data_IF_613909823932
#
_entry.id   IF_613909823932
#
_cell.length_a   1.000
_cell.length_b   1.000
_cell.length_c   1.000
_cell.angle_alpha   90.00
_cell.angle_beta   90.00
_cell.angle_gamma   90.00
#
_symmetry.space_group_name_H-M   'P 1'
#
loop_
_entity.id
_entity.type
_entity.pdbx_description
1 polymer ?
#
# COMPACT_ATOMS: atom_id res chain seq x y z
N UNK A 1 -2.23 -6.92 56.23
CA UNK A 1 -0.64 -6.72 55.31
C UNK A 1 -0.56 -7.46 54.31
N UNK A 2 -0.41 -6.95 53.01
CA UNK A 2 -0.17 -7.08 52.23
C UNK A 2 -0.90 -6.54 51.22
N UNK A 3 -0.40 -5.63 50.24
CA UNK A 3 -1.23 -5.02 48.76
C UNK A 3 -0.45 -5.53 47.96
N UNK A 4 -0.75 -6.38 46.45
CA UNK A 4 -0.48 -6.32 45.20
C UNK A 4 -1.26 -5.97 44.30
N UNK A 5 -1.13 -4.68 43.73
CA UNK A 5 -1.07 -4.28 42.92
C UNK A 5 -1.56 -4.49 41.16
N UNK A 6 -2.09 -3.21 40.92
CA UNK A 6 -2.40 -2.67 39.36
C UNK A 6 -1.13 -2.58 39.00
N UNK A 7 -1.34 -3.94 37.68
CA UNK A 7 -0.20 -3.74 36.69
C UNK A 7 -0.84 -4.45 35.46
N UNK A 8 -1.27 -3.07 34.73
CA UNK A 8 -0.62 -2.77 33.05
C UNK A 8 -1.20 -4.44 32.38
N UNK A 9 -1.97 -4.52 31.59
CA UNK A 9 -2.45 -5.53 30.73
C UNK A 9 -1.13 -4.98 29.27
N UNK A 10 -0.32 -6.18 29.16
CA UNK A 10 0.52 -6.37 28.28
C UNK A 10 -0.20 -6.40 26.47
N UNK A 11 -0.88 -5.16 26.24
CA UNK A 11 -1.48 -5.44 25.01
C UNK A 11 0.01 -4.94 23.95
N UNK A 12 0.76 -5.61 23.89
CA UNK A 12 2.11 -5.28 23.57
C UNK A 12 2.89 -6.78 22.85
N UNK A 13 2.62 -7.79 22.52
CA UNK A 13 2.64 -8.90 22.09
C UNK A 13 2.17 -9.99 21.05
N UNK A 14 1.09 -8.72 20.95
CA UNK A 14 0.09 -9.39 19.76
C UNK A 14 0.23 -9.62 18.38
N UNK A 15 1.12 -8.37 18.24
CA UNK A 15 1.41 -8.35 16.62
C UNK A 15 2.87 -8.33 15.76
N UNK A 16 2.95 -9.67 16.51
CA UNK A 16 4.83 -10.12 16.21
C UNK A 16 4.41 -11.55 15.87
N UNK A 17 3.41 -12.29 16.23
CA UNK A 17 3.14 -13.44 15.46
C UNK A 17 2.52 -13.40 13.97
N UNK A 18 2.02 -12.53 13.65
CA UNK A 18 1.46 -12.56 12.64
C UNK A 18 2.58 -12.52 11.15
N UNK A 19 3.69 -12.09 11.34
CA UNK A 19 4.35 -12.03 10.15
C UNK A 19 5.46 -13.52 10.08
N UNK A 20 4.74 -14.67 10.65
CA UNK A 20 5.59 -15.87 10.25
C UNK A 20 4.62 -17.37 10.03
N UNK A 21 3.63 -17.17 9.59
CA UNK A 21 2.91 -18.03 9.42
C UNK A 21 2.04 -17.67 8.26
N UNK A 22 2.70 -17.82 7.06
CA UNK A 22 1.88 -18.11 5.67
C UNK A 22 2.36 -18.25 4.38
N UNK A 23 4.01 -18.05 4.64
CA UNK A 23 4.40 -17.79 3.04
C UNK A 23 4.09 -19.41 2.52
N UNK A 24 3.31 -19.41 2.47
CA UNK A 24 2.28 -20.93 1.27
C UNK A 24 1.38 -20.47 0.75
N UNK A 25 0.82 -19.48 0.74
CA UNK A 25 -0.58 -19.00 0.35
C UNK A 25 -0.43 -19.18 -1.46
N UNK A 26 -0.86 -19.72 -2.37
CA UNK A 26 -0.58 -19.04 -3.36
C UNK A 26 -0.87 -17.54 -3.84
N UNK A 27 0.15 -16.95 -4.75
CA UNK A 27 -0.43 -14.82 -5.08
C UNK A 27 -1.57 -14.90 -5.22
N UNK A 28 -2.06 -13.98 -5.07
CA UNK A 28 -3.32 -13.81 -4.87
C UNK A 28 -3.62 -13.43 -6.36
N UNK A 29 -4.99 -14.02 -6.97
CA UNK A 29 -5.66 -13.99 -8.36
C UNK A 29 -4.92 -12.76 -9.12
N UNK A 30 -4.81 -12.53 -10.30
CA UNK A 30 -3.88 -11.39 -11.18
C UNK A 30 -5.27 -10.40 -10.70
N UNK A 31 -6.38 -10.58 -11.37
CA UNK A 31 -7.13 -9.12 -10.75
C UNK A 31 -7.30 -8.55 -9.23
N UNK A 32 -7.20 -9.33 -8.73
CA UNK A 32 -7.29 -8.78 -6.97
C UNK A 32 -6.03 -7.85 -6.86
N UNK A 33 -5.12 -8.19 -7.19
CA UNK A 33 -3.51 -7.81 -7.42
C UNK A 33 -3.92 -6.16 -8.55
N UNK A 34 -4.74 -6.38 -9.22
CA UNK A 34 -4.75 -5.59 -10.05
C UNK A 34 -6.18 -4.52 -9.63
N UNK A 35 -7.04 -5.05 -8.95
CA UNK A 35 -8.01 -4.42 -8.24
C UNK A 35 -7.11 -3.29 -7.00
N UNK A 36 -6.48 -3.75 -6.57
CA UNK A 36 -5.46 -3.16 -5.34
C UNK A 36 -4.51 -1.84 -5.98
N UNK A 37 -3.91 -2.30 -6.76
CA UNK A 37 -3.64 -1.00 -7.77
C UNK A 37 -4.03 -0.50 -8.49
N UNK A 38 -5.33 -0.22 -8.59
CA UNK A 38 -6.36 0.40 -9.02
C UNK A 38 -6.78 1.71 -8.16
N UNK A 39 -7.25 0.82 -6.95
CA UNK A 39 -7.37 1.10 -5.61
C UNK A 39 -6.54 2.45 -5.14
N UNK A 40 -5.26 2.34 -5.39
CA UNK A 40 -4.08 2.62 -5.34
C UNK A 40 -3.85 3.83 -5.51
N UNK A 41 -3.97 3.61 -7.15
CA UNK A 41 -4.45 4.79 -8.07
C UNK A 41 -5.13 6.14 -7.84
N UNK A 42 -6.13 5.63 -7.61
CA UNK A 42 -7.61 6.43 -7.23
C UNK A 42 -7.41 7.02 -5.81
N UNK A 43 -6.78 6.33 -4.69
CA UNK A 43 -6.60 7.03 -3.14
C UNK A 43 -5.27 8.25 -3.53
N UNK A 44 -4.11 8.09 -4.70
CA UNK A 44 -3.22 8.82 -5.03
C UNK A 44 -3.70 9.95 -5.70
N UNK A 45 -4.61 9.86 -6.58
CA UNK A 45 -5.50 11.14 -7.00
C UNK A 45 -5.89 11.70 -5.82
N UNK A 46 -7.09 10.97 -5.33
CA UNK A 46 -7.86 11.39 -3.98
C UNK A 46 -6.73 12.47 -3.15
N UNK A 47 -5.82 12.04 -2.71
CA UNK A 47 -4.54 13.03 -1.69
C UNK A 47 -3.96 14.00 -2.44
N UNK A 48 -3.55 13.61 -3.69
CA UNK A 48 -3.60 14.78 -4.30
C UNK A 48 -4.27 16.38 -4.59
N UNK A 49 -5.64 15.99 -5.07
CA UNK A 49 -6.71 16.76 -4.46
C UNK A 49 -6.67 17.59 -2.88
N UNK A 50 -6.64 16.60 -2.23
CA UNK A 50 -6.72 16.54 -1.19
C UNK A 50 -6.01 17.66 -0.28
N UNK A 51 -4.88 17.52 -0.80
CA UNK A 51 -3.42 18.42 -0.35
C UNK A 51 -3.76 19.24 -1.13
N UNK A 52 -4.19 19.72 -2.35
CA UNK A 52 -4.15 21.14 -3.15
C UNK A 52 -5.38 21.56 -3.08
N UNK A 53 -6.38 21.29 -2.09
CA UNK A 53 -7.00 21.99 -1.83
C UNK A 53 -6.83 22.41 0.04
N UNK A 54 -5.66 21.99 0.47
CA UNK A 54 -5.16 21.94 1.99
C UNK A 54 -5.96 21.50 2.79
N UNK A 55 -6.54 20.29 2.76
CA UNK A 55 -7.76 19.38 3.58
C UNK A 55 -6.56 18.35 4.20
N UNK A 56 -5.60 17.88 3.67
CA UNK A 56 -4.52 17.18 4.28
C UNK A 56 -3.37 17.85 4.29
N UNK A 57 -2.21 17.26 5.49
CA UNK A 57 -1.15 18.01 5.30
C UNK A 57 0.13 17.21 4.42
N UNK A 58 0.92 18.15 3.90
CA UNK A 58 2.31 17.75 3.23
C UNK A 58 2.51 16.44 3.92
N UNK A 59 3.16 16.09 5.20
CA UNK A 59 3.41 15.05 6.17
C UNK A 59 2.35 13.63 6.12
N UNK A 60 1.03 13.86 5.85
CA UNK A 60 0.44 12.84 5.41
C UNK A 60 0.42 12.64 4.05
N UNK A 61 0.24 13.40 3.16
CA UNK A 61 0.39 13.27 1.07
C UNK A 61 1.70 12.60 1.45
N UNK A 62 2.55 12.76 2.14
CA UNK A 62 3.79 11.87 2.04
C UNK A 62 3.79 10.65 2.64
N UNK A 63 3.15 10.34 3.82
CA UNK A 63 3.07 9.01 4.26
C UNK A 63 2.53 7.94 3.27
N UNK A 64 1.11 8.86 2.18
CA UNK A 64 0.45 8.37 1.99
C UNK A 64 0.99 7.71 1.00
N UNK A 65 2.42 8.74 0.09
CA UNK A 65 3.27 8.33 -1.05
C UNK A 65 3.99 6.85 -0.91
N UNK A 66 4.65 7.28 0.54
CA UNK A 66 5.65 6.36 0.45
C UNK A 66 4.88 4.95 0.56
N UNK A 67 3.36 4.70 1.28
CA UNK A 67 2.72 3.66 1.47
C UNK A 67 2.59 2.78 -0.23
N UNK A 68 2.34 3.91 -1.08
CA UNK A 68 1.87 3.62 -2.75
C UNK A 68 3.10 3.10 -2.83
N UNK A 69 4.34 3.44 -2.92
CA UNK A 69 5.32 3.75 -3.58
C UNK A 69 5.75 1.62 -2.70
N UNK A 70 5.90 1.18 -1.51
CA UNK A 70 5.84 0.21 -1.01
C UNK A 70 4.82 -0.94 -1.54
N UNK A 71 3.53 -0.60 -1.65
CA UNK A 71 2.26 -1.20 -3.05
C UNK A 71 2.49 -1.59 -4.30
N UNK A 72 3.27 -0.30 -4.73
CA UNK A 72 3.73 -0.53 -5.97
C UNK A 72 5.13 -1.67 -6.50
N UNK A 73 5.94 -1.82 -5.22
CA UNK A 73 6.87 -2.47 -5.51
C UNK A 73 6.44 -3.83 -5.16
N UNK A 74 5.70 -3.95 -3.86
CA UNK A 74 4.90 -5.70 -3.78
C UNK A 74 4.28 -5.64 -5.11
N UNK A 75 3.63 -5.01 -5.71
CA UNK A 75 2.62 -5.22 -7.20
C UNK A 75 4.04 -6.10 -8.09
N UNK A 76 4.85 -4.80 -8.33
CA UNK A 76 5.52 -5.85 -9.64
C UNK A 76 6.04 -7.14 -9.03
N UNK A 77 6.40 -7.58 -7.94
CA UNK A 77 7.03 -8.52 -8.07
C UNK A 77 5.98 -9.44 -7.92
N UNK A 78 4.45 -9.75 -7.52
CA UNK A 78 3.26 -10.62 -7.40
C UNK A 78 3.01 -10.36 -9.07
N UNK A 79 2.54 -9.28 -9.63
CA UNK A 79 2.17 -9.43 -10.61
C UNK A 79 2.39 -10.36 -12.04
N UNK A 80 4.15 -10.39 -11.68
CA UNK A 80 5.29 -10.77 -12.54
C UNK A 80 4.98 -12.44 -13.01
N UNK A 81 4.24 -13.16 -11.67
CA UNK A 81 4.15 -14.03 -11.05
C UNK A 81 3.25 -14.53 -11.80
N UNK A 82 1.73 -13.96 -11.38
CA UNK A 82 0.47 -14.06 -11.78
C UNK A 82 -0.12 -13.97 -13.26
N UNK A 83 1.21 -12.99 -13.83
CA UNK A 83 0.39 -13.02 -15.42
C UNK A 83 0.97 -14.03 -16.16
N UNK A 84 0.02 -15.09 -16.52
CA UNK A 84 0.07 -16.35 -17.67
C UNK A 84 -0.08 -15.78 -19.27
N UNK A 85 -0.41 -14.53 -19.83
CA UNK A 85 -0.55 -14.17 -21.11
C UNK A 85 0.09 -12.87 -21.21
N UNK A 86 0.04 -12.57 -22.33
CA UNK A 86 1.04 -11.39 -23.08
C UNK A 86 -0.27 -10.53 -22.95
N UNK A 87 -1.58 -10.03 -22.83
CA UNK A 87 -2.78 -9.72 -22.73
C UNK A 87 -2.39 -8.82 -21.49
N UNK A 88 -2.58 -10.31 -20.61
CA UNK A 88 -2.66 -10.05 -18.89
C UNK A 88 -1.09 -8.91 -18.60
N UNK A 89 -0.04 -9.53 -18.74
CA UNK A 89 1.64 -8.53 -18.89
C UNK A 89 1.07 -7.18 -19.23
N UNK A 90 0.08 -7.10 -20.11
CA UNK A 90 0.11 -5.74 -21.10
C UNK A 90 -1.11 -4.43 -19.98
N UNK A 91 -2.10 -5.37 -19.55
CA UNK A 91 -2.83 -4.95 -18.71
C UNK A 91 -2.37 -4.35 -17.70
N UNK A 92 -1.57 -5.46 -16.71
CA UNK A 92 -0.59 -5.18 -15.67
C UNK A 92 0.13 -4.04 -15.98
N UNK A 93 0.82 -4.06 -17.14
CA UNK A 93 1.75 -2.74 -17.07
C UNK A 93 1.45 -1.48 -17.43
N UNK A 94 0.36 -1.50 -17.46
CA UNK A 94 -0.60 -0.28 -17.71
C UNK A 94 -1.05 0.12 -15.98
N UNK A 95 -1.74 -0.90 -15.71
CA UNK A 95 -2.37 -0.22 -14.14
C UNK A 95 -0.88 -0.01 -13.43
N UNK A 96 0.18 -0.49 -13.19
CA UNK A 96 1.32 -0.15 -12.85
C UNK A 96 1.53 1.10 -12.92
N UNK A 97 1.76 1.49 -14.41
CA UNK A 97 2.40 2.92 -15.08
C UNK A 97 1.47 3.91 -14.35
N UNK A 98 0.09 3.43 -14.22
CA UNK A 98 -1.01 4.52 -13.72
C UNK A 98 -0.42 4.65 -12.51
N UNK A 99 -0.21 3.89 -11.53
CA UNK A 99 -0.22 3.92 -9.91
C UNK A 99 1.17 5.01 -10.06
N UNK A 100 2.27 4.46 -10.51
CA UNK A 100 3.56 5.14 -10.59
C UNK A 100 3.60 6.46 -11.41
N UNK A 101 2.80 6.95 -12.71
CA UNK A 101 2.34 8.50 -12.07
C UNK A 101 1.38 9.32 -11.86
N UNK A 102 0.52 8.31 -10.80
CA UNK A 102 -0.62 8.62 -9.36
C UNK A 102 0.62 9.80 -8.35
N UNK A 103 1.37 8.78 -7.86
CA UNK A 103 2.47 8.59 -7.35
C UNK A 103 3.16 9.93 -7.28
N UNK A 104 3.58 10.16 -8.90
CA UNK A 104 5.05 11.23 -9.37
C UNK A 104 3.67 12.46 -9.13
N UNK A 105 2.48 12.28 -9.46
CA UNK A 105 1.89 13.85 -9.19
C UNK A 105 1.59 14.09 -8.06
N UNK A 106 1.23 13.31 -7.43
CA UNK A 106 1.29 13.61 -5.63
C UNK A 106 2.91 13.80 -4.86
N UNK A 107 3.83 13.41 -5.29
CA UNK A 107 5.63 14.07 -4.95
C UNK A 107 5.55 15.31 -5.45
N UNK A 108 5.01 15.61 -6.90
CA UNK A 108 5.47 17.07 -7.39
C UNK A 108 4.40 18.12 -6.35
N UNK A 109 3.02 17.67 -6.15
CA UNK A 109 2.60 18.37 -5.30
C UNK A 109 3.31 18.63 -3.77
N UNK A 110 3.90 17.73 -3.00
CA UNK A 110 4.10 17.85 -1.96
C UNK A 110 5.55 18.06 -2.18
N UNK A 111 6.37 18.77 -3.03
CA UNK A 111 7.71 19.45 -2.98
C UNK A 111 9.40 18.67 -2.13
N UNK A 112 8.60 16.68 -2.37
CA UNK A 112 9.46 16.44 -1.94
C UNK A 112 10.87 15.98 -2.95
#
# INVERSE_FOLDING_TARGET
>A
MQAFAMGTLRIGAMLALALSASACGSPPPLDKQLEAVSSWTATMQLARDEHGSGAITTTYATQLRDAALAALEESKQTIGQAAHSKTDSSYAAAALDSLRTAIRALNAETGS
#
